data_IF_763439731440
#
_entry.id   IF_763439731440
#
_cell.length_a   1.000
_cell.length_b   1.000
_cell.length_c   1.000
_cell.angle_alpha   90.00
_cell.angle_beta   90.00
_cell.angle_gamma   90.00
#
_symmetry.space_group_name_H-M   'P 1'
#
loop_
_entity.id
_entity.type
_entity.pdbx_description
1 polymer ?
#
# COMPACT_ATOMS: atom_id res chain seq x y z
N UNK A 1 -6.01 -1.79 14.86
CA UNK A 1 -6.80 -1.61 13.38
C UNK A 1 -5.13 -1.05 12.64
N UNK A 2 -5.56 -1.76 11.59
CA UNK A 2 -4.84 -1.07 10.17
C UNK A 2 -5.37 -0.78 8.80
N UNK A 3 -4.56 -0.01 8.92
CA UNK A 3 -4.91 0.70 7.35
C UNK A 3 -3.74 1.00 6.17
N UNK A 4 -4.87 0.79 4.81
CA UNK A 4 -3.72 0.79 3.82
C UNK A 4 -3.42 2.20 3.04
N UNK A 5 -2.80 2.40 2.93
CA UNK A 5 -2.05 3.17 2.39
C UNK A 5 -1.41 3.54 1.00
N UNK A 6 -1.68 4.15 0.32
CA UNK A 6 -1.23 4.36 -1.30
C UNK A 6 -0.46 5.40 -1.63
N UNK A 7 0.91 4.53 -1.65
CA UNK A 7 2.45 6.09 -2.14
C UNK A 7 2.19 5.77 -3.70
N UNK A 8 2.10 7.02 -4.20
CA UNK A 8 2.30 7.44 -5.67
C UNK A 8 3.36 7.81 -5.92
N UNK A 9 4.66 7.12 -6.65
CA UNK A 9 6.08 7.29 -6.62
C UNK A 9 6.48 7.85 -8.28
N UNK A 10 7.56 8.96 -8.40
CA UNK A 10 7.72 9.48 -9.18
C UNK A 10 9.08 8.59 -10.14
N UNK A 11 9.24 9.28 -11.05
CA UNK A 11 10.22 8.19 -12.08
C UNK A 11 11.88 7.79 -11.34
N UNK A 12 11.66 8.50 -10.46
CA UNK A 12 13.01 8.04 -9.81
C UNK A 12 12.66 6.95 -8.24
N UNK A 13 11.16 6.92 -8.19
CA UNK A 13 11.03 6.06 -7.01
C UNK A 13 10.73 6.69 -5.93
N UNK A 14 10.88 8.14 -5.80
CA UNK A 14 10.34 8.80 -4.51
C UNK A 14 8.70 9.16 -4.37
N UNK A 15 8.39 9.15 -3.72
CA UNK A 15 7.19 9.43 -3.03
C UNK A 15 6.54 10.31 -3.25
N UNK A 16 5.43 10.89 -4.14
CA UNK A 16 4.73 12.00 -4.70
C UNK A 16 3.81 12.82 -3.83
N UNK A 17 2.91 11.44 -3.58
CA UNK A 17 1.72 11.53 -3.06
C UNK A 17 1.60 10.73 -2.37
N UNK A 18 0.76 10.71 -1.06
CA UNK A 18 0.02 9.71 -0.44
C UNK A 18 -1.35 9.76 -0.31
N UNK A 19 -1.90 8.92 -0.02
CA UNK A 19 -3.31 8.70 0.30
C UNK A 19 -3.77 7.61 1.50
N UNK A 20 -4.25 7.99 2.51
CA UNK A 20 -4.67 6.67 3.17
C UNK A 20 -6.40 6.18 2.67
N UNK A 21 -6.45 5.04 2.80
CA UNK A 21 -7.83 4.49 1.91
C UNK A 21 -8.41 4.04 3.26
N UNK A 22 -9.78 3.99 2.94
CA UNK A 22 -10.88 3.44 3.74
C UNK A 22 -11.31 2.37 3.35
N UNK A 23 -11.86 1.03 3.68
CA UNK A 23 -11.98 0.94 5.36
C UNK A 23 -10.89 1.18 5.84
N UNK A 24 -10.44 1.31 7.48
CA UNK A 24 -9.96 0.29 8.18
C UNK A 24 -10.27 -1.23 8.62
N UNK A 25 -9.08 -1.78 9.10
CA UNK A 25 -9.36 -2.96 9.46
C UNK A 25 -9.00 -3.30 10.56
N UNK A 26 -9.61 -4.91 11.15
CA UNK A 26 -8.88 -5.18 12.29
C UNK A 26 -7.92 -6.27 11.90
N UNK A 27 -7.75 -6.62 11.18
CA UNK A 27 -6.96 -8.03 10.88
C UNK A 27 -5.69 -7.37 9.97
N UNK A 28 -4.88 -7.80 10.36
CA UNK A 28 -3.83 -7.12 9.50
C UNK A 28 -4.03 -8.38 8.40
N UNK A 29 -4.18 -9.73 8.28
CA UNK A 29 -4.40 -10.38 7.18
C UNK A 29 -5.29 -9.73 6.18
N UNK A 30 -6.53 -9.50 6.61
CA UNK A 30 -7.56 -9.07 6.22
C UNK A 30 -7.27 -7.37 4.86
N UNK A 31 -6.66 -6.32 5.55
CA UNK A 31 -6.01 -5.46 5.47
C UNK A 31 -4.87 -6.09 3.79
N UNK A 32 -3.77 -7.24 4.49
CA UNK A 32 -2.82 -7.71 3.25
C UNK A 32 -3.82 -7.69 1.84
N UNK A 33 -4.48 -8.79 2.37
CA UNK A 33 -5.17 -8.89 1.22
C UNK A 33 -5.95 -8.08 0.38
N UNK A 34 -6.53 -7.21 0.95
CA UNK A 34 -7.40 -6.00 0.58
C UNK A 34 -5.93 -4.97 -0.33
N UNK A 35 -4.74 -4.98 0.07
CA UNK A 35 -3.73 -4.44 -0.16
C UNK A 35 -3.35 -4.90 -1.63
N UNK A 36 -3.51 -5.88 -2.00
CA UNK A 36 -3.05 -7.12 -2.85
C UNK A 36 -3.99 -6.87 -3.97
N UNK A 37 -5.56 -7.00 -3.96
CA UNK A 37 -6.20 -6.59 -4.30
C UNK A 37 -6.42 -5.10 -5.11
N UNK A 38 -6.05 -3.98 -4.02
CA UNK A 38 -6.18 -3.12 -4.87
C UNK A 38 -4.95 -2.97 -5.98
N UNK A 39 -3.81 -3.28 -5.58
CA UNK A 39 -2.78 -3.11 -6.16
C UNK A 39 -3.32 -4.08 -7.70
N UNK A 40 -3.35 -5.30 -7.25
CA UNK A 40 -4.01 -6.08 -8.98
C UNK A 40 -4.80 -5.49 -10.00
N UNK A 41 -5.89 -4.03 -9.51
CA UNK A 41 -6.68 -3.53 -10.05
C UNK A 41 -6.50 -2.17 -10.84
N UNK A 42 -4.84 -1.96 -10.65
CA UNK A 42 -4.71 -0.78 -11.29
C UNK A 42 -4.26 -1.00 -12.71
N UNK A 43 -4.63 -2.38 -13.56
CA UNK A 43 -4.12 -2.88 -14.66
C UNK A 43 -2.50 -3.46 -15.36
N UNK A 44 -1.60 -3.52 -14.42
CA UNK A 44 -0.13 -3.28 -14.54
C UNK A 44 -0.35 -4.36 -14.21
N UNK A 45 1.23 -4.39 -13.63
CA UNK A 45 2.04 -5.53 -13.46
C UNK A 45 1.85 -5.28 -11.32
N UNK A 46 2.22 -5.82 -10.73
CA UNK A 46 2.11 -6.24 -8.94
C UNK A 46 2.82 -7.21 -8.59
N UNK A 47 3.20 -6.97 -7.56
CA UNK A 47 3.31 -7.76 -6.80
C UNK A 47 4.04 -8.12 -5.12
N UNK A 48 4.63 -8.43 -4.46
CA UNK A 48 4.53 -7.62 -3.43
C UNK A 48 6.43 -8.04 -2.65
N UNK A 49 6.44 -6.86 -2.22
CA UNK A 49 8.05 -6.60 -2.02
C UNK A 49 8.38 -7.23 -0.21
N UNK A 50 9.14 -8.06 -0.31
CA UNK A 50 9.32 -8.37 1.12
C UNK A 50 10.16 -7.39 1.94
N UNK A 51 11.08 -7.30 1.35
CA UNK A 51 12.20 -6.27 2.14
C UNK A 51 11.23 -4.74 2.53
N UNK A 52 10.22 -4.10 1.64
CA UNK A 52 9.80 -3.22 1.96
C UNK A 52 8.20 -3.49 2.55
N UNK A 53 7.82 -4.99 2.80
CA UNK A 53 6.31 -5.52 3.12
C UNK A 53 5.61 -5.14 2.57
N UNK A 54 5.45 -4.53 1.86
CA UNK A 54 4.36 -3.49 0.56
C UNK A 54 4.10 -4.56 -0.70
N UNK A 55 3.14 -4.14 -0.41
CA UNK A 55 2.62 -4.56 -2.67
C UNK A 55 2.97 -3.34 -3.29
N UNK A 56 3.43 -3.25 -4.59
CA UNK A 56 3.96 -2.50 -5.39
C UNK A 56 3.08 -2.79 -6.23
N UNK A 57 2.87 -2.35 -7.30
CA UNK A 57 1.74 -2.39 -8.50
C UNK A 57 2.62 -1.16 -9.38
N UNK A 58 2.07 -1.31 -11.11
CA UNK A 58 1.79 -0.44 -11.70
C UNK A 58 0.92 -0.08 -12.40
N UNK A 59 0.90 1.05 -13.13
CA UNK A 59 -0.98 0.91 -13.90
C UNK A 59 -0.72 1.16 -15.18
N UNK A 60 -1.81 1.09 -16.17
CA UNK A 60 -1.67 1.02 -17.65
C UNK A 60 -0.56 1.85 -18.49
N UNK A 61 -0.25 3.19 -17.42
CA UNK A 61 0.32 4.43 -18.54
C UNK A 61 1.81 4.19 -17.27
N UNK A 62 2.06 3.10 -16.84
CA UNK A 62 3.17 2.61 -16.10
C UNK A 62 3.79 3.70 -15.01
N UNK A 63 2.81 4.49 -14.30
CA UNK A 63 3.00 4.73 -13.16
C UNK A 63 3.32 3.97 -11.92
N UNK A 64 3.92 4.07 -10.71
CA UNK A 64 4.11 3.20 -10.04
C UNK A 64 3.62 3.54 -8.64
N UNK A 65 3.03 2.57 -7.68
CA UNK A 65 2.48 2.61 -6.86
C UNK A 65 3.04 1.73 -5.69
N UNK A 66 2.99 2.25 -4.24
CA UNK A 66 2.84 0.85 -3.00
C UNK A 66 1.73 1.31 -2.30
N UNK A 67 1.40 0.25 -1.69
CA UNK A 67 0.30 0.00 -1.07
C UNK A 67 0.67 -0.98 0.06
N UNK A 68 0.61 -0.22 1.51
CA UNK A 68 1.20 -0.22 3.23
C UNK A 68 0.30 -0.41 3.30
N UNK A 69 1.02 -1.34 4.71
CA UNK A 69 -0.20 -1.65 5.81
C UNK A 69 0.43 -1.12 6.92
N UNK A 70 -0.06 0.07 7.08
CA UNK A 70 0.34 0.39 9.07
C UNK A 70 -0.70 -0.22 9.76
N UNK A 71 0.30 -0.65 10.89
CA UNK A 71 -0.41 -1.01 12.22
C UNK A 71 -0.84 0.55 12.97
N UNK A 72 -1.98 1.22 13.16
CA UNK A 72 -2.38 2.80 13.82
C UNK A 72 -2.26 2.00 15.31
N UNK A 73 -2.25 1.11 16.28
CA UNK A 73 -2.14 0.98 17.53
C UNK A 73 -1.08 0.84 17.74
N UNK A 74 0.11 0.21 17.15
CA UNK A 74 1.46 0.41 17.30
C UNK A 74 1.82 2.22 17.19
N UNK A 75 1.32 2.56 16.17
CA UNK A 75 1.88 4.10 16.38
C UNK A 75 1.55 4.68 17.44
N UNK A 76 0.23 4.38 17.70
CA UNK A 76 -0.31 5.34 19.01
C UNK A 76 0.55 4.81 20.39
N UNK A 77 1.03 3.49 20.35
CA UNK A 77 1.74 2.68 21.31
C UNK A 77 3.12 3.70 20.98
N UNK A 78 3.68 4.31 20.07
CA UNK A 78 4.96 4.80 19.56
C UNK A 78 5.41 6.14 20.39
N UNK A 79 3.56 6.82 20.44
CA UNK A 79 3.80 8.14 20.36
C UNK A 79 3.85 8.57 22.49
#
# INVERSE_FOLDING_TARGET
MFQIIRLTLDDDGNVINRRDLQPLFELREHAMLMARSAASGLWGDFGYDEERRCWWASDSRGRQYRFVVEDLTAADMAA
#
